data_IF_668446456562
#
_entry.id   IF_668446456562
#
_cell.length_a   1.000
_cell.length_b   1.000
_cell.length_c   1.000
_cell.angle_alpha   90.00
_cell.angle_beta   90.00
_cell.angle_gamma   90.00
#
_symmetry.space_group_name_H-M   'P 1'
#
loop_
_entity.id
_entity.type
_entity.pdbx_description
1 polymer ?
#
# COMPACT_ATOMS: atom_id res chain seq x y z
N UNK A 1 -6.51 -3.59 -11.92
CA UNK A 1 -5.98 -1.79 -12.06
C UNK A 1 -5.14 -1.65 -10.16
N UNK A 2 -6.17 -1.90 -9.06
CA UNK A 2 -5.16 -1.31 -7.91
C UNK A 2 -3.93 -2.23 -7.73
N UNK A 3 -3.61 -3.23 -8.27
CA UNK A 3 -2.14 -3.48 -7.56
C UNK A 3 -1.13 -3.22 -8.76
N UNK A 4 -1.63 -2.44 -10.34
CA UNK A 4 -0.83 -1.76 -10.89
C UNK A 4 -0.50 -0.58 -10.48
N UNK A 5 -1.40 0.04 -10.08
CA UNK A 5 -1.08 1.62 -9.17
C UNK A 5 -0.47 1.25 -7.80
N UNK A 6 -0.28 -0.10 -7.30
CA UNK A 6 0.66 0.00 -6.38
C UNK A 6 1.73 -0.10 -6.48
N UNK A 7 2.31 -1.25 -7.57
CA UNK A 7 3.80 -1.23 -8.21
C UNK A 7 4.34 0.05 -8.31
N UNK A 8 3.35 1.28 -8.46
CA UNK A 8 4.07 2.50 -8.84
C UNK A 8 4.45 3.15 -7.64
N UNK A 9 3.80 2.64 -6.52
CA UNK A 9 4.29 3.09 -5.03
C UNK A 9 6.13 2.58 -4.87
N UNK A 10 5.88 1.10 -5.38
CA UNK A 10 7.03 0.36 -5.30
C UNK A 10 8.42 0.71 -6.05
N UNK A 11 7.67 1.17 -7.04
CA UNK A 11 9.08 1.55 -8.29
C UNK A 11 9.32 3.10 -7.27
N UNK A 12 8.36 3.66 -6.90
CA UNK A 12 8.88 5.06 -6.42
C UNK A 12 10.21 4.92 -5.15
N UNK A 13 9.59 4.04 -4.33
CA UNK A 13 10.44 3.31 -3.05
C UNK A 13 11.67 2.78 -3.75
N UNK A 14 11.85 2.19 -4.55
CA UNK A 14 12.86 1.79 -5.56
C UNK A 14 13.98 2.91 -5.98
N UNK A 15 13.38 3.93 -6.49
CA UNK A 15 14.00 5.17 -6.95
C UNK A 15 14.86 5.65 -5.86
N UNK A 16 14.16 5.78 -4.78
CA UNK A 16 14.48 6.94 -3.52
C UNK A 16 15.58 6.50 -2.72
N UNK A 17 15.31 4.78 -2.71
CA UNK A 17 16.50 3.91 -2.52
C UNK A 17 17.68 3.78 -3.02
N UNK A 18 17.63 4.09 -4.70
CA UNK A 18 18.87 3.99 -5.46
C UNK A 18 19.32 5.34 -5.22
N UNK A 19 18.77 6.68 -5.37
CA UNK A 19 19.22 7.95 -5.08
C UNK A 19 19.50 8.22 -3.85
N UNK A 20 19.15 7.46 -2.55
CA UNK A 20 18.95 8.02 -1.01
C UNK A 20 20.28 8.50 -0.31
N UNK A 21 21.53 8.42 -0.98
CA UNK A 21 23.24 9.30 -0.82
C UNK A 21 23.11 10.27 -1.16
N UNK A 22 22.49 10.78 -2.02
CA UNK A 22 22.30 12.01 -2.87
C UNK A 22 21.27 12.79 -2.20
N UNK A 23 19.94 12.06 -1.97
CA UNK A 23 18.91 12.87 -1.26
C UNK A 23 19.13 12.66 0.28
N UNK A 24 19.76 12.24 0.68
CA UNK A 24 20.02 11.95 2.32
C UNK A 24 18.99 11.41 2.88
N UNK A 25 18.39 10.53 2.35
CA UNK A 25 17.32 10.12 2.92
C UNK A 25 17.32 8.55 4.16
N UNK A 26 17.54 8.70 5.67
CA UNK A 26 17.74 7.47 6.31
C UNK A 26 17.61 6.33 5.71
N UNK A 27 18.38 4.96 5.98
CA UNK A 27 18.52 3.93 5.35
C UNK A 27 16.90 3.67 6.38
N UNK A 28 16.74 3.95 7.17
CA UNK A 28 15.88 2.87 8.64
C UNK A 28 14.52 3.51 8.13
N UNK A 29 14.32 4.64 6.88
CA UNK A 29 13.13 4.83 5.99
C UNK A 29 12.79 3.68 5.04
N UNK A 30 13.83 2.56 4.65
CA UNK A 30 13.49 1.86 3.15
C UNK A 30 13.19 0.57 4.08
N UNK A 31 13.71 0.30 4.92
CA UNK A 31 13.37 -1.16 6.55
C UNK A 31 11.80 -0.93 6.28
N UNK A 32 11.51 0.30 6.94
CA UNK A 32 9.68 0.72 6.93
C UNK A 32 8.94 0.19 5.73
N UNK A 33 9.40 1.21 4.69
CA UNK A 33 8.80 1.83 3.65
C UNK A 33 8.35 -0.32 2.76
N UNK A 34 9.50 -0.91 2.42
CA UNK A 34 9.59 -2.18 2.33
C UNK A 34 8.72 -3.10 2.57
N UNK A 35 9.28 -3.30 4.37
CA UNK A 35 8.05 -3.58 5.19
C UNK A 35 6.65 -4.04 5.10
N UNK A 36 6.49 -2.30 4.59
CA UNK A 36 5.18 -2.37 4.72
C UNK A 36 4.70 -2.58 3.13
N UNK A 37 5.63 -2.58 2.43
CA UNK A 37 5.18 -2.92 0.83
C UNK A 37 4.89 -4.32 1.03
N UNK A 38 5.41 -5.40 1.23
CA UNK A 38 5.78 -6.63 1.49
C UNK A 38 4.10 -7.08 2.47
N UNK A 39 3.78 -6.44 3.26
CA UNK A 39 2.60 -6.42 4.03
C UNK A 39 1.77 -5.95 3.18
N UNK A 40 1.11 -5.18 2.21
CA UNK A 40 0.37 -4.97 1.39
C UNK A 40 0.42 -6.26 0.76
N UNK A 41 1.56 -6.51 -0.13
CA UNK A 41 1.46 -7.68 -1.19
C UNK A 41 0.82 -9.03 -0.20
N UNK A 42 1.14 -9.31 0.95
CA UNK A 42 0.71 -10.14 1.41
C UNK A 42 -1.06 -10.36 2.10
N UNK A 43 -1.57 -8.59 2.16
CA UNK A 43 -2.69 -8.54 2.37
C UNK A 43 -3.39 -8.53 1.43
N UNK A 44 -2.80 -8.58 -0.08
CA UNK A 44 -3.66 -8.30 -1.38
C UNK A 44 -3.57 -10.10 -1.78
N UNK A 45 -3.01 -10.58 -1.45
CA UNK A 45 -2.39 -12.42 -0.99
C UNK A 45 -4.01 -13.03 -0.37
N UNK A 46 -4.27 -12.26 0.62
CA UNK A 46 -5.44 -12.64 1.75
C UNK A 46 -6.65 -12.53 1.23
N UNK A 47 -6.81 -11.32 0.06
CA UNK A 47 -8.25 -10.71 -0.14
C UNK A 47 -8.64 -11.61 -1.33
N UNK A 48 -7.25 -12.03 -1.89
CA UNK A 48 -7.75 -13.64 -3.41
C UNK A 48 -7.82 -14.63 -2.64
N UNK A 49 -7.64 -15.18 -1.74
CA UNK A 49 -8.29 -16.58 -0.81
C UNK A 49 -9.32 -16.16 0.18
N UNK A 50 -10.39 -14.88 0.10
CA UNK A 50 -11.79 -14.18 -0.04
C UNK A 50 -11.38 -14.76 1.87
N UNK A 51 -10.14 -13.97 2.67
CA UNK A 51 -9.99 -13.82 4.19
C UNK A 51 -10.38 -11.89 4.47
N UNK A 52 -11.12 -12.16 5.29
CA UNK A 52 -11.73 -10.89 5.84
C UNK A 52 -10.34 -10.01 6.27
N UNK A 53 -9.02 -10.66 7.23
CA UNK A 53 -8.23 -9.69 7.44
C UNK A 53 -7.77 -8.86 6.56
N UNK A 54 -7.25 -10.01 5.05
CA UNK A 54 -6.67 -9.22 4.23
C UNK A 54 -7.43 -7.63 3.65
N UNK A 55 -8.58 -8.12 3.95
CA UNK A 55 -9.75 -6.57 3.20
C UNK A 55 -9.54 -5.74 4.54
N UNK A 56 -9.51 -5.96 5.47
CA UNK A 56 -8.89 -4.69 6.81
C UNK A 56 -7.34 -4.27 6.43
N UNK A 57 -6.61 -5.63 6.83
CA UNK A 57 -4.81 -4.85 6.60
C UNK A 57 -4.54 -3.91 5.34
N UNK A 58 -4.95 -4.58 4.14
CA UNK A 58 -4.60 -3.65 2.77
C UNK A 58 -4.77 -2.21 3.03
N UNK A 59 -6.08 -1.82 3.09
CA UNK A 59 -6.13 -0.27 3.21
C UNK A 59 -5.36 0.18 4.26
N UNK A 60 -5.07 -0.53 5.68
CA UNK A 60 -4.36 -0.26 6.40
C UNK A 60 -2.67 0.30 6.11
N UNK A 61 -2.47 -1.04 5.48
CA UNK A 61 -1.07 -0.59 5.23
C UNK A 61 -0.52 0.43 4.28
N UNK A 62 -1.12 0.46 3.23
CA UNK A 62 -1.02 1.32 2.24
C UNK A 62 -1.44 2.49 2.94
N UNK A 63 -1.97 2.80 3.57
CA UNK A 63 -2.47 4.38 4.35
C UNK A 63 -1.10 4.67 5.66
N UNK A 64 -0.86 3.54 6.00
CA UNK A 64 0.87 3.42 6.51
C UNK A 64 2.00 3.80 5.56
N UNK A 65 1.75 2.89 4.46
CA UNK A 65 2.91 3.47 3.52
C UNK A 65 2.62 5.16 3.08
N UNK A 66 1.55 5.30 3.22
CA UNK A 66 1.62 6.78 2.89
C UNK A 66 2.34 7.71 3.68
N UNK A 67 1.32 7.46 5.39
CA UNK A 67 1.81 8.76 6.32
C UNK A 67 3.64 8.41 6.31
N UNK A 68 4.13 6.88 5.87
CA UNK A 68 5.75 7.27 6.30
C UNK A 68 6.44 8.28 5.16
N UNK A 69 5.41 7.88 3.68
CA UNK A 69 6.56 8.84 2.95
C UNK A 69 5.69 10.55 3.06
N UNK A 70 4.54 10.54 3.75
CA UNK A 70 4.35 11.82 4.55
C UNK A 70 5.26 12.27 5.85
N UNK A 71 5.53 11.57 6.73
CA UNK A 71 6.32 11.58 7.78
C UNK A 71 7.80 11.66 7.67
N UNK A 72 8.23 11.43 6.61
CA UNK A 72 9.79 10.91 7.01
C UNK A 72 10.66 12.09 5.61
N UNK A 73 9.58 11.98 4.30
CA UNK A 73 10.20 12.49 3.15
C UNK A 73 9.21 13.95 2.87
N UNK A 74 7.70 14.29 3.73
CA UNK A 74 6.83 15.14 3.34
C UNK A 74 6.39 15.06 2.16
N UNK A 75 6.17 14.01 1.44
CA UNK A 75 5.91 13.67 0.17
C UNK A 75 4.64 13.20 -0.12
N UNK A 76 3.81 13.46 -0.76
CA UNK A 76 2.40 13.23 -1.21
C UNK A 76 2.21 12.19 -2.68
N UNK A 77 2.40 10.70 -1.77
CA UNK A 77 2.02 9.91 -3.17
C UNK A 77 0.73 9.94 -3.67
N UNK A 78 0.40 10.43 -4.80
CA UNK A 78 -1.01 9.97 -5.29
C UNK A 78 -0.93 8.60 -5.77
N UNK A 79 -0.04 7.69 -6.00
CA UNK A 79 -0.29 6.45 -6.16
C UNK A 79 -1.26 5.84 -5.01
N UNK A 80 -0.72 5.98 -3.55
CA UNK A 80 -1.34 5.44 -2.41
C UNK A 80 -2.60 5.70 -2.19
N UNK A 81 -2.58 7.59 -2.75
CA UNK A 81 -4.11 8.10 -2.20
C UNK A 81 -5.18 7.28 -3.36
N UNK A 82 -4.52 7.10 -4.48
CA UNK A 82 -5.52 6.86 -5.90
C UNK A 82 -5.78 4.80 -5.40
N UNK A 83 -4.61 4.36 -4.82
CA UNK A 83 -4.93 2.74 -4.49
C UNK A 83 -5.89 2.94 -3.55
N UNK A 84 -5.89 3.54 -2.61
CA UNK A 84 -7.00 3.92 -1.39
C UNK A 84 -8.82 4.02 -2.14
N UNK A 85 -8.60 5.08 -2.82
CA UNK A 85 -9.66 5.44 -3.61
C UNK A 85 -10.32 4.34 -4.80
N UNK A 86 -9.20 3.56 -5.58
CA UNK A 86 -10.07 2.67 -6.09
C UNK A 86 -10.46 1.05 -5.00
N UNK A 87 -9.57 1.18 -3.98
CA UNK A 87 -9.83 0.38 -3.40
C UNK A 87 -10.87 0.17 -2.63
N UNK A 88 -11.64 1.31 -2.05
CA UNK A 88 -12.81 1.82 -1.84
C UNK A 88 -14.01 1.83 -2.61
N UNK A 89 -13.94 2.06 -3.58
CA UNK A 89 -14.73 2.24 -5.02
C UNK A 89 -15.00 0.66 -5.20
N UNK A 90 -14.19 -0.06 -5.56
CA UNK A 90 -14.40 -1.62 -5.57
C UNK A 90 -14.55 -2.50 -4.35
N UNK A 91 -14.59 -1.94 -2.99
CA UNK A 91 -15.03 -2.78 -2.05
C UNK A 91 -16.42 -2.32 -1.96
N UNK A 92 -17.16 -0.77 -2.31
CA UNK A 92 -18.76 -0.49 -2.39
C UNK A 92 -19.26 -1.65 -3.21
N UNK A 93 -19.09 -2.08 -4.46
CA UNK A 93 -19.25 -2.63 -5.58
C UNK A 93 -19.08 -4.15 -5.30
N UNK A 94 -18.24 -4.82 -4.68
CA UNK A 94 -17.91 -6.99 -4.93
C UNK A 94 -17.65 -6.71 -3.54
N UNK A 95 -16.96 -6.68 -2.37
CA UNK A 95 -16.43 -6.62 -1.04
C UNK A 95 -18.08 -6.20 0.01
N UNK A 96 -18.32 -5.36 0.15
CA UNK A 96 -19.75 -5.54 1.01
C UNK A 96 -20.62 -6.33 1.01
N UNK A 97 -21.16 -6.13 -0.53
CA UNK A 97 -22.31 -7.07 -0.63
C UNK A 97 -22.11 -8.84 -0.48
N UNK A 98 -20.47 -9.17 -0.46
CA UNK A 98 -20.37 -10.52 0.03
C UNK A 98 -19.74 -10.49 1.60
N UNK A 99 -19.62 -9.61 2.18
CA UNK A 99 -19.40 -9.21 3.34
C UNK A 99 -19.29 -10.65 4.58
N UNK A 100 -20.86 -11.26 4.23
CA UNK A 100 -21.06 -12.66 5.08
C UNK A 100 -20.89 -13.89 4.43
N UNK A 101 -20.22 -13.91 3.22
CA UNK A 101 -19.51 -15.07 2.39
C UNK A 101 -17.47 -15.29 2.86
N UNK A 102 -17.33 -13.83 3.20
CA UNK A 102 -16.11 -14.02 3.33
C UNK A 102 -15.62 -14.68 4.71
N UNK A 103 -14.29 -15.72 4.77
CA UNK A 103 -14.35 -15.99 5.81
C UNK A 103 -13.21 -15.36 6.88
#
# INVERSE_FOLDING_TARGET
>A
MIILVFFLSINTDYIEYTLHKTINIPSNFFYYTFGVDFLVLVSWVLILFFRKVGIILFPLFVAIHFALHNYYLSTFLYSDVTVLFLYIGLGLLAIIPRWNDLK
#
